data_IF_905303140060
#
_entry.id   IF_905303140060
#
_cell.length_a   1.000
_cell.length_b   1.000
_cell.length_c   1.000
_cell.angle_alpha   90.00
_cell.angle_beta   90.00
_cell.angle_gamma   90.00
#
_symmetry.space_group_name_H-M   'P 1'
#
loop_
_entity.id
_entity.type
_entity.pdbx_description
1 polymer ?
#
# COMPACT_ATOMS: atom_id res chain seq x y z
N UNK A 1 -2.08 26.77 26.63
CA UNK A 1 -3.22 26.23 26.01
C UNK A 1 -4.16 26.26 26.23
N UNK A 2 -4.93 27.44 26.07
CA UNK A 2 -6.14 27.33 24.77
C UNK A 2 -7.19 26.90 24.95
N UNK A 3 -8.37 27.56 25.82
CA UNK A 3 -9.47 28.31 25.35
C UNK A 3 -10.64 27.50 24.70
N UNK A 4 -11.46 26.89 25.74
CA UNK A 4 -12.57 26.81 25.95
C UNK A 4 -13.69 27.90 25.71
N UNK A 5 -14.05 27.89 24.59
CA UNK A 5 -15.61 28.98 24.31
C UNK A 5 -16.60 28.63 23.97
N UNK A 6 -17.57 28.41 24.47
CA UNK A 6 -19.09 28.05 24.43
C UNK A 6 -19.33 29.32 23.79
N UNK A 7 -20.25 29.18 22.32
CA UNK A 7 -21.59 29.94 21.80
C UNK A 7 -22.00 29.09 20.85
N UNK A 8 -23.35 29.09 20.74
CA UNK A 8 -24.47 29.69 20.12
C UNK A 8 -24.69 28.83 18.39
N UNK A 9 -25.86 27.78 18.28
CA UNK A 9 -26.74 28.16 18.09
C UNK A 9 -27.80 26.93 18.42
N UNK A 10 -28.54 26.85 19.53
CA UNK A 10 -29.68 25.93 19.55
C UNK A 10 -30.66 26.65 17.88
N UNK A 11 -31.41 25.85 16.78
CA UNK A 11 -31.90 26.01 16.27
C UNK A 11 -33.63 24.32 16.20
N UNK A 12 -33.97 24.09 16.89
CA UNK A 12 -35.28 23.24 16.96
C UNK A 12 -35.91 23.29 15.27
N UNK A 13 -36.37 22.48 14.45
CA UNK A 13 -36.95 22.85 13.54
C UNK A 13 -37.52 21.24 13.50
N UNK A 14 -38.44 20.56 14.01
CA UNK A 14 -39.50 19.31 14.09
C UNK A 14 -40.03 19.73 12.51
N UNK A 15 -40.34 18.52 11.69
CA UNK A 15 -40.87 18.54 10.54
C UNK A 15 -41.25 17.06 10.32
N UNK A 16 -42.41 16.31 10.64
CA UNK A 16 -42.59 14.83 10.26
C UNK A 16 -43.37 15.46 8.33
N UNK A 17 -42.34 14.94 7.85
CA UNK A 17 -43.56 14.26 6.52
C UNK A 17 -43.04 13.52 6.17
N UNK A 18 -44.23 12.23 6.39
CA UNK A 18 -44.54 10.97 5.65
C UNK A 18 -44.36 11.11 4.17
N UNK A 19 -43.03 10.47 3.73
CA UNK A 19 -43.83 10.37 2.15
C UNK A 19 -43.33 9.05 1.50
N UNK A 20 -44.70 8.41 1.34
CA UNK A 20 -44.95 7.15 0.55
C UNK A 20 -43.97 6.59 -0.10
N UNK A 21 -44.05 5.36 0.15
CA UNK A 21 -43.49 4.09 -0.72
C UNK A 21 -42.84 5.09 -2.53
N UNK A 22 -41.28 4.79 -1.98
CA UNK A 22 -40.27 5.01 -3.06
C UNK A 22 -40.25 2.99 -3.58
N UNK A 23 -41.05 1.94 -3.95
CA UNK A 23 -40.61 1.15 -4.12
C UNK A 23 -39.36 0.73 -4.41
N UNK A 24 -38.45 -0.50 -4.05
CA UNK A 24 -37.30 -0.80 -4.43
C UNK A 24 -37.19 -0.98 -5.81
N UNK A 25 -36.44 -0.26 -7.07
CA UNK A 25 -36.45 -0.75 -7.70
C UNK A 25 -35.01 -1.75 -7.38
N UNK A 26 -35.42 -2.80 -7.41
CA UNK A 26 -34.27 -3.68 -7.78
C UNK A 26 -33.59 -3.70 -8.76
N UNK A 27 -32.80 -2.72 -9.01
CA UNK A 27 -31.84 -3.05 -9.97
C UNK A 27 -30.67 -4.39 -9.14
N UNK A 28 -31.36 -5.11 -10.16
CA UNK A 28 -30.53 -6.50 -10.63
C UNK A 28 -29.39 -5.96 -10.78
N UNK A 29 -28.46 -5.46 -10.18
CA UNK A 29 -27.06 -4.67 -10.52
C UNK A 29 -25.98 -5.81 -10.43
N UNK A 30 -26.16 -6.78 -11.96
CA UNK A 30 -25.47 -7.98 -12.70
C UNK A 30 -24.38 -7.86 -11.54
N UNK A 31 -23.88 -9.21 -10.50
CA UNK A 31 -23.16 -9.27 -9.55
C UNK A 31 -21.91 -9.42 -10.58
N UNK A 32 -20.90 -8.44 -10.46
CA UNK A 32 -19.96 -8.66 -11.35
C UNK A 32 -18.88 -9.79 -11.09
N UNK A 33 -19.05 -10.57 -12.17
CA UNK A 33 -18.62 -11.71 -11.72
C UNK A 33 -17.06 -11.94 -11.24
N UNK A 34 -17.12 -12.22 -10.18
CA UNK A 34 -15.74 -11.45 -9.62
C UNK A 34 -14.99 -13.07 -8.91
N UNK A 35 -13.61 -13.02 -9.11
CA UNK A 35 -12.78 -14.48 -8.51
C UNK A 35 -11.60 -14.30 -8.26
N UNK A 36 -11.00 -14.68 -7.69
CA UNK A 36 -9.86 -14.47 -7.08
C UNK A 36 -8.67 -15.21 -7.62
N UNK A 37 -7.46 -14.20 -8.50
CA UNK A 37 -6.79 -15.16 -9.24
C UNK A 37 -5.02 -15.26 -8.88
N UNK A 38 -4.43 -15.92 -8.69
CA UNK A 38 -2.96 -15.80 -8.22
C UNK A 38 -2.16 -15.29 -9.22
N UNK A 39 -1.39 -14.33 -9.38
CA UNK A 39 -0.13 -14.11 -10.35
C UNK A 39 1.06 -13.75 -9.50
N UNK A 40 1.69 -13.85 -10.73
CA UNK A 40 2.99 -13.49 -10.37
C UNK A 40 3.40 -11.83 -10.26
N UNK A 41 3.95 -11.42 -9.87
CA UNK A 41 4.12 -9.67 -9.46
C UNK A 41 5.61 -10.26 -9.08
N UNK A 42 6.69 -8.68 -10.37
CA UNK A 42 8.05 -8.50 -9.35
C UNK A 42 8.01 -7.27 -9.17
N UNK A 43 8.54 -7.71 -7.27
CA UNK A 43 8.74 -6.42 -6.74
C UNK A 43 10.15 -5.84 -6.43
N UNK A 44 10.34 -5.01 -6.05
CA UNK A 44 11.63 -4.35 -5.80
C UNK A 44 12.35 -4.78 -4.60
N UNK A 45 12.86 -5.34 -4.39
CA UNK A 45 13.45 -5.41 -3.34
C UNK A 45 15.41 -5.24 -2.82
N UNK A 46 15.89 -4.37 -1.95
CA UNK A 46 17.22 -4.37 -1.71
C UNK A 46 17.53 -5.41 -0.84
N UNK A 47 18.60 -6.02 -1.65
CA UNK A 47 19.53 -6.81 -1.24
C UNK A 47 21.57 -6.80 -1.04
N UNK A 48 21.69 -6.85 -0.30
CA UNK A 48 22.92 -6.88 0.26
C UNK A 48 23.55 -8.44 -0.31
N UNK A 49 24.70 -7.26 -0.91
CA UNK A 49 25.75 -8.80 -0.68
C UNK A 49 27.19 -8.28 -0.90
N UNK A 50 28.42 -8.78 -0.52
CA UNK A 50 29.56 -8.89 -0.42
C UNK A 50 30.85 -8.49 -2.10
N UNK A 51 31.28 -7.59 -1.76
CA UNK A 51 32.66 -7.10 -2.74
C UNK A 51 34.21 -7.03 -2.32
N UNK A 52 35.08 -7.36 -3.03
CA UNK A 52 36.28 -7.53 -2.78
C UNK A 52 36.88 -6.35 -2.54
N UNK A 53 38.07 -5.05 -2.18
CA UNK A 53 38.56 -4.44 -2.68
C UNK A 53 40.13 -4.30 -2.63
N UNK A 54 40.74 -4.62 -3.44
CA UNK A 54 41.93 -4.64 -3.32
C UNK A 54 42.87 -3.26 -2.45
N UNK A 55 43.48 -3.19 -1.59
CA UNK A 55 44.42 -2.08 -1.16
C UNK A 55 45.88 -2.66 -0.78
N UNK A 56 46.38 -1.39 -0.28
CA UNK A 56 47.47 -1.57 -0.42
C UNK A 56 48.59 -1.27 0.99
N UNK A 57 49.15 -1.58 1.92
CA UNK A 57 49.96 -1.44 2.45
C UNK A 57 51.08 -0.15 2.51
N UNK A 58 51.41 -0.64 3.54
CA UNK A 58 52.40 1.02 3.45
C UNK A 58 53.89 0.60 2.73
N UNK A 59 54.00 -0.82 2.41
CA UNK A 59 54.87 -1.34 1.48
C UNK A 59 54.55 -1.36 0.44
N UNK A 60 53.55 -1.56 0.23
CA UNK A 60 52.86 -1.46 -1.42
C UNK A 60 52.30 -3.25 -1.15
N UNK A 61 52.24 -3.74 -0.54
CA UNK A 61 51.83 -5.14 -0.58
C UNK A 61 50.35 -4.94 -0.78
N UNK A 62 49.62 -5.65 -1.79
CA UNK A 62 48.15 -6.22 -1.80
C UNK A 62 47.21 -6.78 -0.92
N UNK A 63 46.52 -6.43 -0.28
CA UNK A 63 45.47 -6.86 0.56
C UNK A 63 44.19 -6.81 0.23
N UNK A 64 43.08 -7.48 0.53
CA UNK A 64 41.52 -7.52 0.50
C UNK A 64 40.76 -7.21 1.14
N UNK A 65 39.91 -6.28 1.15
CA UNK A 65 39.31 -5.65 2.20
C UNK A 65 37.63 -6.33 2.11
N UNK A 66 36.51 -6.60 2.54
CA UNK A 66 34.95 -7.12 2.16
C UNK A 66 34.71 -6.15 2.58
N UNK A 67 33.66 -5.77 1.93
CA UNK A 67 32.80 -4.40 1.70
C UNK A 67 31.34 -4.74 1.83
N UNK A 68 30.31 -4.71 2.50
CA UNK A 68 29.05 -4.58 1.67
C UNK A 68 28.42 -3.61 0.62
N UNK A 69 28.03 -4.05 -0.03
CA UNK A 69 27.02 -3.28 -1.17
C UNK A 69 25.31 -3.85 -1.14
N UNK A 70 24.81 -2.65 -1.87
CA UNK A 70 23.42 -3.04 -1.91
C UNK A 70 22.81 -2.83 -3.09
N UNK A 71 21.96 -3.46 -3.44
CA UNK A 71 21.46 -3.83 -4.92
C UNK A 71 20.25 -4.12 -5.21
N UNK A 72 19.17 -3.22 -5.76
CA UNK A 72 17.73 -3.49 -6.15
C UNK A 72 17.58 -4.53 -7.32
N UNK A 73 17.15 -5.65 -6.67
CA UNK A 73 16.63 -6.66 -7.43
C UNK A 73 14.91 -6.58 -7.28
N UNK A 74 14.84 -7.28 -8.58
CA UNK A 74 13.49 -7.49 -8.97
C UNK A 74 12.96 -9.16 -8.35
N UNK A 75 12.13 -9.38 -7.43
CA UNK A 75 11.85 -10.73 -7.06
C UNK A 75 10.17 -11.16 -7.22
N UNK A 76 10.44 -12.38 -7.85
CA UNK A 76 8.95 -12.74 -7.83
C UNK A 76 8.03 -13.17 -6.87
N UNK A 77 6.98 -12.44 -6.21
CA UNK A 77 6.21 -13.02 -5.36
C UNK A 77 4.78 -12.96 -6.27
N UNK A 78 4.28 -14.77 -4.99
CA UNK A 78 2.91 -14.83 -5.12
C UNK A 78 1.40 -13.38 -4.87
N UNK A 79 0.83 -12.85 -5.92
CA UNK A 79 0.08 -11.95 -5.29
C UNK A 79 -1.61 -12.37 -5.66
N UNK A 80 -2.55 -12.51 -4.65
CA UNK A 80 -3.91 -12.71 -4.82
C UNK A 80 -4.68 -11.53 -5.18
N UNK A 81 -4.95 -11.63 -6.77
CA UNK A 81 -5.42 -10.14 -7.23
C UNK A 81 -7.61 -10.47 -7.88
N UNK A 82 -8.09 -9.52 -7.50
CA UNK A 82 -9.45 -9.81 -7.39
C UNK A 82 -9.59 -9.36 -8.91
N UNK A 83 -10.21 -10.32 -10.00
CA UNK A 83 -11.18 -10.13 -11.65
C UNK A 83 -12.08 -9.72 -11.50
N UNK A 84 -13.08 -9.14 -11.67
CA UNK A 84 -14.02 -8.61 -12.41
C UNK A 84 -14.68 -8.54 -13.31
N UNK A 85 -15.37 -9.08 -14.04
CA UNK A 85 -15.94 -9.03 -15.40
C UNK A 85 -17.07 -8.19 -15.42
#
# INVERSE_FOLDING_TARGET
>A
MSMLRISRKLILAAMLVTVVGIGSVNNAQAEACCYWKTVTVYVAVTKSYTYYVTRYDHCGHPYEIARTGYKTVNVPVLKKVKVCY
#
